data_IF_471514622442
#
_entry.id   IF_471514622442
#
_cell.length_a   1.000
_cell.length_b   1.000
_cell.length_c   1.000
_cell.angle_alpha   90.00
_cell.angle_beta   90.00
_cell.angle_gamma   90.00
#
_symmetry.space_group_name_H-M   'P 1'
#
loop_
_entity.id
_entity.type
_entity.pdbx_description
1 polymer ?
#
# COMPACT_ATOMS: atom_id res chain seq x y z
N UNK A 1 -17.71 9.89 2.70
CA UNK A 1 -16.11 10.18 2.60
C UNK A 1 -16.16 11.60 2.17
N UNK A 2 -16.36 11.64 0.88
CA UNK A 2 -16.11 12.46 -0.05
C UNK A 2 -17.11 14.11 0.24
N UNK A 3 -18.37 13.90 0.85
CA UNK A 3 -19.12 15.08 0.84
C UNK A 3 -18.56 15.68 3.03
N UNK A 4 -17.70 15.04 3.34
CA UNK A 4 -17.59 15.36 4.48
C UNK A 4 -16.10 16.43 4.27
N UNK A 5 -14.93 16.38 3.30
CA UNK A 5 -13.58 17.36 2.69
C UNK A 5 -14.54 18.48 2.48
N UNK A 6 -15.82 18.75 1.60
CA UNK A 6 -16.26 19.70 1.57
C UNK A 6 -16.86 20.71 2.38
N UNK A 7 -17.77 19.74 3.32
CA UNK A 7 -19.28 20.52 4.04
C UNK A 7 -18.18 21.23 5.59
N UNK A 8 -17.80 20.83 6.19
CA UNK A 8 -17.74 20.72 7.49
C UNK A 8 -16.64 22.49 8.13
N UNK A 9 -16.78 23.25 9.15
CA UNK A 9 -16.18 23.84 9.81
C UNK A 9 -15.11 23.43 9.95
N UNK A 10 -13.79 24.19 10.72
CA UNK A 10 -12.97 24.12 11.17
C UNK A 10 -13.11 23.82 12.48
N UNK A 11 -13.08 22.72 13.08
CA UNK A 11 -13.08 22.45 14.48
C UNK A 11 -11.86 23.41 15.15
N UNK A 12 -12.06 24.50 16.15
CA UNK A 12 -11.48 24.58 17.02
C UNK A 12 -10.49 24.20 17.85
N UNK A 13 -9.10 23.99 18.12
CA UNK A 13 -8.48 23.13 18.73
C UNK A 13 -8.64 22.70 20.01
N UNK A 14 -9.09 21.40 19.45
CA UNK A 14 -9.77 20.95 21.08
C UNK A 14 -8.47 20.23 21.63
N UNK A 15 -8.20 20.69 22.94
CA UNK A 15 -6.98 19.94 23.58
C UNK A 15 -7.37 18.43 23.89
N UNK A 16 -7.02 18.14 23.04
CA UNK A 16 -7.36 16.29 23.39
C UNK A 16 -6.56 16.04 24.74
N UNK A 17 -6.80 15.72 25.88
CA UNK A 17 -6.08 15.18 26.90
C UNK A 17 -5.35 14.18 26.70
N UNK A 18 -4.19 14.43 26.22
CA UNK A 18 -2.83 13.68 26.00
C UNK A 18 -2.30 12.71 27.66
N UNK A 19 -2.93 12.51 28.87
CA UNK A 19 -2.74 11.46 29.40
C UNK A 19 -2.92 10.15 29.45
N UNK A 20 -3.99 9.39 28.39
CA UNK A 20 -4.06 8.25 27.99
C UNK A 20 -3.60 8.10 26.84
N UNK A 21 -2.72 6.47 25.82
CA UNK A 21 -2.83 6.32 24.87
C UNK A 21 -3.72 6.33 23.66
N UNK A 22 -4.93 6.34 24.20
CA UNK A 22 -5.70 6.07 23.55
C UNK A 22 -6.00 8.01 22.91
N UNK A 23 -5.91 8.79 23.60
CA UNK A 23 -6.03 10.11 23.88
C UNK A 23 -5.26 10.64 22.33
N UNK A 24 -4.12 10.17 22.64
CA UNK A 24 -3.03 10.36 21.58
C UNK A 24 -2.99 10.19 20.61
N UNK A 25 -3.79 8.48 20.12
CA UNK A 25 -4.30 7.91 19.15
C UNK A 25 -4.96 8.58 18.14
N UNK A 26 -6.30 9.10 18.74
CA UNK A 26 -7.48 9.97 18.41
C UNK A 26 -7.05 11.43 18.13
N UNK A 27 -6.02 11.63 18.51
CA UNK A 27 -5.76 13.22 18.17
C UNK A 27 -4.94 13.21 16.69
N UNK A 28 -3.87 12.13 17.00
CA UNK A 28 -3.28 12.15 15.60
C UNK A 28 -4.41 11.84 14.54
N UNK A 29 -4.97 10.58 14.60
CA UNK A 29 -6.47 10.50 13.64
C UNK A 29 -6.45 12.23 13.40
N UNK A 30 -7.25 12.66 14.24
CA UNK A 30 -7.63 13.80 13.88
C UNK A 30 -6.79 14.51 13.02
N UNK A 31 -5.55 15.16 13.25
CA UNK A 31 -4.64 15.87 12.86
C UNK A 31 -4.33 15.37 11.33
N UNK A 32 -4.62 14.38 11.00
CA UNK A 32 -4.08 13.50 9.57
C UNK A 32 -5.44 13.87 8.53
N UNK A 33 -6.58 13.89 9.31
CA UNK A 33 -7.29 14.23 8.39
C UNK A 33 -8.11 15.28 8.23
N UNK A 34 -7.29 16.40 9.48
CA UNK A 34 -7.33 17.46 8.96
C UNK A 34 -6.18 18.51 7.83
N UNK A 35 -5.07 17.84 7.75
CA UNK A 35 -4.19 17.95 6.95
C UNK A 35 -4.45 17.45 5.57
N UNK A 36 -5.35 16.60 5.27
CA UNK A 36 -5.86 15.81 4.28
C UNK A 36 -6.54 16.86 3.56
N UNK A 37 -7.73 17.40 4.66
CA UNK A 37 -8.86 18.38 3.86
C UNK A 37 -8.02 19.45 3.71
N UNK A 38 -7.26 20.22 4.39
CA UNK A 38 -6.46 21.39 4.05
C UNK A 38 -6.06 21.48 2.56
N UNK A 39 -5.02 20.14 2.39
CA UNK A 39 -4.89 19.60 0.97
C UNK A 39 -5.61 19.36 0.21
N UNK A 40 -6.71 18.93 0.32
CA UNK A 40 -8.08 19.22 -0.81
C UNK A 40 -8.27 20.90 -0.97
N UNK A 41 -8.61 21.43 -0.34
CA UNK A 41 -8.93 23.29 -0.45
C UNK A 41 -7.74 23.91 -0.67
N UNK A 42 -6.65 23.70 -0.74
CA UNK A 42 -5.55 24.65 -1.52
C UNK A 42 -5.24 24.22 -2.52
N UNK A 43 -5.04 22.79 -2.42
CA UNK A 43 -4.22 22.26 -3.68
C UNK A 43 -5.23 21.09 -4.12
N UNK A 44 -6.86 21.33 -4.88
CA UNK A 44 -7.37 19.95 -5.22
C UNK A 44 -6.86 19.77 -6.93
N UNK A 45 -6.16 20.38 -7.64
CA UNK A 45 -6.05 19.69 -8.71
C UNK A 45 -4.62 18.58 -7.95
N UNK A 46 -3.66 18.88 -7.65
CA UNK A 46 -2.79 18.20 -6.86
C UNK A 46 -3.00 17.09 -5.88
N UNK A 47 -4.23 17.01 -5.42
CA UNK A 47 -4.54 16.35 -4.55
C UNK A 47 -5.16 14.89 -5.63
N UNK A 48 -6.18 15.64 -6.61
CA UNK A 48 -6.41 14.40 -7.07
C UNK A 48 -5.61 13.45 -8.42
N UNK A 49 -4.39 14.14 -8.99
CA UNK A 49 -3.38 13.64 -9.72
C UNK A 49 -2.91 13.08 -8.45
N UNK A 50 -2.63 12.82 -7.33
CA UNK A 50 -1.90 11.79 -6.41
C UNK A 50 -2.84 10.84 -5.92
N UNK A 51 -4.06 11.35 -6.15
CA UNK A 51 -5.16 10.38 -5.64
C UNK A 51 -5.14 8.91 -7.07
N UNK A 52 -5.20 9.87 -8.40
CA UNK A 52 -5.37 8.59 -9.09
C UNK A 52 -4.06 8.33 -9.79
N UNK A 53 -3.14 8.64 -9.27
CA UNK A 53 -1.57 7.83 -9.78
C UNK A 53 -1.59 7.08 -8.40
N UNK A 54 -2.18 7.06 -7.26
CA UNK A 54 -2.78 6.12 -6.40
C UNK A 54 -3.14 4.75 -6.84
N UNK A 55 -4.54 5.43 -7.44
CA UNK A 55 -5.61 4.41 -7.65
C UNK A 55 -5.12 3.80 -8.88
N UNK A 56 -4.19 4.10 -9.97
CA UNK A 56 -3.55 3.28 -11.11
C UNK A 56 -2.56 2.36 -10.77
N UNK A 57 -1.45 2.93 -9.75
CA UNK A 57 -0.61 2.56 -8.82
C UNK A 57 -1.35 0.90 -8.20
N UNK A 58 -2.17 0.68 -7.86
CA UNK A 58 -3.20 -0.16 -7.45
C UNK A 58 -4.02 -1.07 -8.92
N UNK A 59 -4.76 -0.37 -9.24
CA UNK A 59 -4.90 -1.21 -11.13
C UNK A 59 -3.56 -2.18 -11.77
N UNK A 60 -2.61 -1.56 -11.91
CA UNK A 60 -1.20 -2.12 -12.17
C UNK A 60 -0.98 -3.20 -11.58
N UNK A 61 -0.73 -3.15 -9.93
CA UNK A 61 -0.65 -4.14 -9.49
C UNK A 61 -1.63 -5.26 -9.16
N UNK A 62 -3.12 -4.86 -9.44
CA UNK A 62 -3.77 -6.05 -9.23
C UNK A 62 -3.73 -6.59 -11.34
N UNK A 63 -3.06 -5.32 -11.94
CA UNK A 63 -2.99 -6.25 -13.56
C UNK A 63 -1.94 -7.19 -13.86
N UNK A 64 -0.83 -6.67 -12.89
CA UNK A 64 -0.07 -7.47 -12.78
C UNK A 64 -0.15 -8.65 -12.41
N UNK A 65 -1.09 -9.02 -10.93
CA UNK A 65 -0.59 -9.89 -10.72
C UNK A 65 -1.60 -11.30 -11.37
N UNK A 66 -2.91 -10.78 -12.83
CA UNK A 66 -3.43 -11.22 -13.17
C UNK A 66 -2.80 -11.85 -14.81
N UNK A 67 -1.58 -11.26 -15.10
CA UNK A 67 -0.81 -11.74 -15.93
C UNK A 67 -0.04 -12.64 -15.68
N UNK A 68 0.37 -12.71 -14.39
CA UNK A 68 1.45 -13.77 -13.71
C UNK A 68 0.49 -15.01 -14.17
N UNK A 69 -0.61 -14.99 -13.28
CA UNK A 69 -1.71 -16.14 -13.69
C UNK A 69 -1.86 -16.73 -14.97
N UNK A 70 -2.02 -15.46 -16.04
CA UNK A 70 -2.07 -15.78 -17.26
C UNK A 70 -0.97 -16.35 -18.22
N UNK A 71 0.38 -16.03 -17.63
CA UNK A 71 1.83 -16.70 -18.04
C UNK A 71 1.87 -18.06 -17.62
N UNK A 72 1.14 -18.55 -16.08
CA UNK A 72 0.93 -19.68 -15.64
C UNK A 72 0.42 -20.84 -16.17
N UNK A 73 0.05 -20.37 -17.52
CA UNK A 73 -1.42 -20.87 -18.13
C UNK A 73 -2.56 -21.26 -17.62
N UNK A 74 -3.33 -20.33 -16.64
CA UNK A 74 -4.50 -20.67 -15.81
C UNK A 74 -5.57 -19.68 -16.80
N UNK A 75 -6.47 -20.11 -16.76
CA UNK A 75 -7.86 -19.34 -17.65
C UNK A 75 -8.47 -18.56 -16.38
N UNK A 76 -7.65 -17.56 -16.32
CA UNK A 76 -8.51 -16.27 -14.97
C UNK A 76 -9.22 -15.36 -15.94
N UNK A 77 -10.07 -14.74 -15.26
CA UNK A 77 -10.79 -13.86 -15.87
C UNK A 77 -10.16 -12.44 -15.12
N UNK A 78 -10.07 -10.95 -15.75
CA UNK A 78 -9.22 -9.65 -14.95
C UNK A 78 -9.66 -9.64 -13.29
N UNK A 79 -11.44 -9.83 -13.14
CA UNK A 79 -11.67 -10.01 -11.91
C UNK A 79 -11.22 -10.77 -11.00
N UNK A 80 -10.75 -12.00 -11.18
CA UNK A 80 -10.26 -13.00 -10.21
C UNK A 80 -8.41 -12.39 -9.65
N UNK A 81 -8.46 -11.85 -10.70
CA UNK A 81 -6.80 -10.78 -10.03
C UNK A 81 -6.59 -9.78 -9.38
N UNK A 82 -7.93 -8.91 -9.46
CA UNK A 82 -8.14 -7.75 -8.55
C UNK A 82 -9.01 -8.58 -7.25
N UNK A 83 -9.85 -9.15 -7.17
CA UNK A 83 -10.11 -10.08 -5.62
C UNK A 83 -8.88 -10.92 -4.80
N UNK A 84 -7.98 -11.42 -5.82
CA UNK A 84 -6.58 -12.09 -4.95
C UNK A 84 -6.13 -10.89 -4.35
N UNK A 85 -5.46 -9.73 -5.33
CA UNK A 85 -4.60 -8.88 -4.90
C UNK A 85 -5.27 -8.26 -4.01
N UNK A 86 -6.72 -7.81 -3.59
CA UNK A 86 -7.14 -6.93 -2.38
C UNK A 86 -6.99 -8.01 -1.49
N UNK A 87 -7.36 -9.20 -1.77
CA UNK A 87 -7.41 -10.01 -0.57
C UNK A 87 -6.21 -10.93 -0.14
N UNK A 88 -5.06 -10.75 -0.59
CA UNK A 88 -3.55 -10.48 -0.14
C UNK A 88 -3.09 -9.36 0.92
N UNK A 89 -4.08 -8.19 0.34
CA UNK A 89 -4.02 -7.03 1.02
C UNK A 89 -3.85 -7.15 2.29
N UNK A 90 -5.12 -7.66 2.27
CA UNK A 90 -6.54 -8.04 3.66
C UNK A 90 -5.30 -8.52 4.59
N UNK A 91 -4.67 -9.91 4.02
CA UNK A 91 -3.63 -10.64 5.12
C UNK A 91 -2.82 -10.22 5.26
N UNK A 92 -2.00 -9.50 4.57
CA UNK A 92 -0.62 -8.44 4.33
C UNK A 92 -0.75 -7.58 5.53
N UNK A 93 -2.09 -7.03 6.23
CA UNK A 93 -2.31 -6.26 6.86
C UNK A 93 -2.46 -6.67 7.95
N UNK A 94 -3.01 -8.53 8.52
CA UNK A 94 -2.70 -8.84 9.48
C UNK A 94 -1.64 -9.63 10.09
N UNK A 95 -0.78 -9.67 9.01
CA UNK A 95 0.56 -10.35 9.49
C UNK A 95 1.80 -8.62 8.85
N UNK A 96 1.28 -7.19 9.34
CA UNK A 96 1.83 -6.58 9.13
C UNK A 96 2.90 -6.03 10.10
N UNK A 97 2.90 -6.91 11.59
CA UNK A 97 4.10 -7.10 12.36
C UNK A 97 4.84 -7.60 12.40
N UNK A 98 4.78 -8.83 11.65
CA UNK A 98 5.84 -9.20 10.91
C UNK A 98 7.21 -8.79 10.10
N UNK A 99 8.28 -8.68 10.67
CA UNK A 99 9.06 -8.12 10.16
C UNK A 99 9.41 -8.74 8.56
N UNK A 100 9.31 -8.11 7.21
CA UNK A 100 9.92 -8.86 5.61
C UNK A 100 8.38 -9.57 5.38
N UNK A 101 7.44 -9.79 6.10
CA UNK A 101 6.34 -10.41 5.81
C UNK A 101 6.28 -12.08 4.97
N UNK A 102 7.65 -12.95 5.35
CA UNK A 102 8.01 -13.65 4.99
C UNK A 102 7.41 -15.41 5.74
N UNK A 103 6.46 -15.99 4.73
CA UNK A 103 5.36 -17.24 5.23
C UNK A 103 3.96 -16.79 4.69
N UNK A 104 3.47 -15.21 5.34
CA UNK A 104 2.08 -14.51 5.48
C UNK A 104 1.91 -14.48 4.06
N UNK A 105 2.67 -14.04 3.26
CA UNK A 105 2.46 -13.72 1.36
C UNK A 105 2.36 -14.81 0.79
N UNK A 106 2.97 -16.20 1.18
CA UNK A 106 2.69 -17.33 0.67
C UNK A 106 1.54 -17.90 1.04
N UNK A 107 1.15 -17.79 2.29
CA UNK A 107 0.19 -18.79 2.81
C UNK A 107 -1.41 -18.14 2.08
N UNK A 108 -1.05 -16.99 2.40
CA UNK A 108 -2.30 -16.15 1.30
C UNK A 108 -2.39 -16.26 0.10
N UNK A 109 -0.96 -16.00 -0.98
CA UNK A 109 -1.37 -16.44 -2.19
C UNK A 109 -2.15 -18.23 -2.05
N UNK A 110 -1.58 -18.93 -1.23
CA UNK A 110 -1.91 -20.53 -1.33
C UNK A 110 -3.35 -20.64 -1.15
N UNK A 111 -3.70 -19.99 -0.21
CA UNK A 111 -5.30 -19.92 0.70
C UNK A 111 -6.31 -19.32 -0.57
N UNK A 112 -5.94 -18.50 -1.38
CA UNK A 112 -6.96 -17.62 -2.03
C UNK A 112 -6.65 -18.27 -3.63
N UNK A 113 -5.64 -18.79 -3.75
CA UNK A 113 -5.60 -19.51 -4.91
C UNK A 113 -6.33 -20.97 -4.68
N UNK A 114 -6.51 -21.60 -3.76
CA UNK A 114 -7.24 -22.58 -3.51
C UNK A 114 -8.67 -22.05 -3.56
N UNK A 115 -8.80 -20.90 -2.74
CA UNK A 115 -10.31 -20.11 -3.01
C UNK A 115 -10.85 -20.42 -4.56
N UNK A 116 -10.15 -20.13 -5.67
CA UNK A 116 -10.60 -19.93 -6.61
C UNK A 116 -10.53 -21.47 -7.60
N UNK A 117 -10.44 -22.37 -7.12
CA UNK A 117 -10.27 -23.65 -7.51
C UNK A 117 -9.16 -23.63 -8.38
N UNK A 118 -8.00 -23.13 -8.07
CA UNK A 118 -6.73 -23.32 -8.38
C UNK A 118 -5.58 -24.19 -7.87
N UNK A 119 -5.87 -25.48 -7.74
CA UNK A 119 -4.80 -26.32 -7.49
C UNK A 119 -3.87 -27.06 -7.28
N UNK A 120 -3.12 -26.26 -8.29
CA UNK A 120 -1.63 -26.40 -8.99
C UNK A 120 -0.43 -25.76 -7.73
N UNK A 121 -0.11 -26.55 -7.08
CA UNK A 121 1.17 -26.60 -5.85
C UNK A 121 2.45 -25.72 -6.22
N UNK A 122 2.49 -25.61 -7.31
CA UNK A 122 3.68 -24.87 -7.91
C UNK A 122 3.04 -23.26 -8.38
N UNK A 123 1.89 -22.98 -8.60
CA UNK A 123 1.65 -22.23 -9.17
C UNK A 123 1.83 -20.96 -8.40
N UNK A 124 1.19 -21.08 -6.70
CA UNK A 124 0.85 -19.99 -5.98
C UNK A 124 2.47 -19.99 -5.84
N UNK A 125 3.65 -20.75 -5.46
CA UNK A 125 4.60 -20.50 -4.95
C UNK A 125 5.45 -19.62 -6.30
N UNK A 126 5.41 -19.97 -7.33
CA UNK A 126 5.92 -19.02 -8.59
C UNK A 126 5.28 -17.59 -8.44
N UNK A 127 3.92 -17.17 -8.35
CA UNK A 127 3.22 -16.11 -8.25
C UNK A 127 3.83 -15.36 -6.94
N UNK A 128 4.04 -16.25 -5.95
CA UNK A 128 4.48 -15.31 -4.65
C UNK A 128 5.98 -14.43 -5.29
N UNK A 129 6.95 -15.49 -5.75
CA UNK A 129 8.56 -15.35 -6.11
C UNK A 129 8.58 -14.39 -7.08
N UNK A 130 7.40 -14.27 -8.11
CA UNK A 130 7.68 -12.78 -8.85
C UNK A 130 7.44 -12.24 -8.10
N UNK A 131 6.38 -11.80 -7.40
CA UNK A 131 5.94 -10.49 -6.52
C UNK A 131 7.06 -10.08 -6.09
N UNK A 132 7.83 -11.09 -5.07
CA UNK A 132 8.96 -10.47 -4.03
C UNK A 132 9.90 -10.22 -4.98
N UNK A 133 10.16 -10.98 -5.80
CA UNK A 133 11.28 -10.50 -7.05
C UNK A 133 11.02 -8.97 -7.53
N UNK A 134 9.97 -8.55 -7.53
CA UNK A 134 9.69 -7.30 -7.49
C UNK A 134 10.64 -6.62 -6.39
N UNK A 135 9.58 -6.30 -5.84
CA UNK A 135 9.94 -5.74 -4.77
C UNK A 135 11.59 -5.86 -4.30
N UNK A 136 12.45 -6.95 -4.41
CA UNK A 136 13.83 -6.58 -4.30
C UNK A 136 14.52 -6.19 -5.26
N UNK A 137 13.98 -6.31 -6.43
CA UNK A 137 14.17 -5.28 -8.08
C UNK A 137 14.18 -3.67 -7.36
N UNK A 138 13.45 -3.13 -6.74
CA UNK A 138 12.84 -2.22 -6.14
C UNK A 138 13.64 -1.07 -5.27
N UNK A 139 14.07 -2.15 -4.35
CA UNK A 139 14.71 -2.33 -3.30
C UNK A 139 16.38 -2.34 -3.42
N UNK A 140 16.84 -2.75 -4.38
CA UNK A 140 17.82 -3.10 -4.91
C UNK A 140 17.92 -1.87 -5.58
N UNK A 141 17.25 -1.08 -6.34
CA UNK A 141 17.52 0.27 -7.11
C UNK A 141 17.57 1.13 -6.18
N UNK A 142 16.70 1.40 -5.48
CA UNK A 142 17.06 2.46 -4.39
C UNK A 142 18.23 2.08 -3.39
N UNK A 143 18.72 1.20 -3.31
CA UNK A 143 19.87 0.99 -2.52
C UNK A 143 21.52 1.78 -3.52
N UNK A 144 21.06 1.10 -4.70
CA UNK A 144 21.89 1.89 -5.63
C UNK A 144 21.90 3.14 -5.73
N UNK A 145 20.92 4.04 -5.76
CA UNK A 145 20.81 5.46 -5.69
C UNK A 145 21.38 5.76 -4.96
N UNK A 146 20.89 5.35 -3.41
CA UNK A 146 21.21 5.94 -2.31
C UNK A 146 22.78 5.91 -1.91
N UNK A 147 23.38 4.97 -2.41
CA UNK A 147 24.70 5.09 -2.51
C UNK A 147 25.56 5.77 -3.51
N UNK A 148 24.62 6.20 -5.12
CA UNK A 148 25.28 7.04 -5.80
C UNK A 148 25.08 8.41 -5.26
N UNK A 149 24.20 8.85 -4.64
CA UNK A 149 24.08 9.72 -4.10
C UNK A 149 24.68 10.67 -3.19
N UNK A 150 26.32 11.62 -3.45
CA UNK A 150 26.84 12.15 -3.04
C UNK A 150 26.69 12.67 -2.26
N UNK A 151 26.74 12.29 -1.19
CA UNK A 151 26.24 13.38 0.23
C UNK A 151 26.92 14.19 0.39
N UNK A 152 26.60 15.81 0.37
CA UNK A 152 27.10 16.95 -0.11
C UNK A 152 27.33 17.01 1.98
N UNK A 153 28.59 17.56 2.16
CA UNK A 153 29.26 18.00 3.58
C UNK A 153 27.97 18.89 4.01
N UNK A 154 27.05 18.99 4.86
CA UNK A 154 26.24 19.83 5.12
C UNK A 154 27.26 20.83 6.17
N UNK A 155 27.65 21.73 5.99
CA UNK A 155 28.15 22.81 6.83
C UNK A 155 26.93 23.48 7.66
N UNK A 156 27.73 23.34 8.28
CA UNK A 156 26.38 23.54 10.40
C UNK A 156 28.05 24.38 10.23
N UNK A 157 27.57 26.09 9.98
CA UNK A 157 28.40 27.06 10.81
C UNK A 157 27.46 27.18 11.91
N UNK A 158 28.43 26.78 12.90
CA UNK A 158 28.39 26.85 14.45
C UNK A 158 28.70 28.60 14.44
#
# INVERSE_FOLDING_TARGET
>A
ILYWLIAAKSPSQTKASTATPFGKAQAHVQSLLWSVKDFYKHQNKVFWYSYLLFALHWIIGSLEFYYILKFLGVSVQPIHGLIVDMSVIVLKSIGAFIPGQLGIEEIANKLLLHMIGITGGSIWLSASLLRRGRQLTWVALGFIFYLCIKRKPVHVSI
#
